data_IF_012404537332
#
_entry.id   IF_012404537332
#
_cell.length_a   1.000
_cell.length_b   1.000
_cell.length_c   1.000
_cell.angle_alpha   90.00
_cell.angle_beta   90.00
_cell.angle_gamma   90.00
#
_symmetry.space_group_name_H-M   'P 1'
#
loop_
_entity.id
_entity.type
_entity.pdbx_description
1 polymer ?
#
# COMPACT_ATOMS: atom_id res chain seq x y z
N UNK A 1 -5.05 29.90 18.81
CA UNK A 1 -4.49 29.03 19.37
C UNK A 1 -4.98 27.71 18.23
N UNK A 2 -3.88 27.43 17.89
CA UNK A 2 -4.38 26.32 17.15
C UNK A 2 -4.94 24.92 17.73
N UNK A 3 -5.98 24.66 16.88
CA UNK A 3 -6.99 23.32 17.91
C UNK A 3 -6.67 21.91 17.09
N UNK A 4 -7.22 21.10 17.29
CA UNK A 4 -6.72 19.63 16.15
C UNK A 4 -8.05 19.90 15.25
N UNK A 5 -8.92 20.51 14.90
CA UNK A 5 -9.91 20.66 13.83
C UNK A 5 -8.85 21.33 12.74
N UNK A 6 -8.62 22.78 13.52
CA UNK A 6 -7.63 23.67 12.57
C UNK A 6 -6.36 23.05 12.01
N UNK A 7 -5.70 22.21 12.38
CA UNK A 7 -4.54 21.51 12.08
C UNK A 7 -5.11 20.38 10.92
N UNK A 8 -6.21 19.89 11.14
CA UNK A 8 -6.54 18.73 9.97
C UNK A 8 -6.95 19.82 9.02
N UNK A 9 -8.06 20.86 9.01
CA UNK A 9 -8.45 21.80 7.78
C UNK A 9 -7.20 22.20 7.18
N UNK A 10 -6.20 22.62 7.72
CA UNK A 10 -5.23 23.22 7.53
C UNK A 10 -4.39 22.51 5.90
N UNK A 11 -4.39 21.24 7.07
CA UNK A 11 -3.18 20.02 6.20
C UNK A 11 -3.75 20.08 5.07
N UNK A 12 -5.24 19.50 5.10
CA UNK A 12 -5.98 19.30 3.97
C UNK A 12 -6.14 20.03 2.51
N UNK A 13 -6.22 21.66 3.05
CA UNK A 13 -6.05 22.14 2.28
C UNK A 13 -4.92 22.63 1.39
N UNK A 14 -3.31 22.45 2.03
CA UNK A 14 -2.26 21.89 1.67
C UNK A 14 -2.50 20.95 0.40
N UNK A 15 -2.47 19.76 1.15
CA UNK A 15 -2.81 18.52 0.60
C UNK A 15 -3.89 18.77 -0.62
N UNK A 16 -4.60 18.78 -0.34
CA UNK A 16 -6.07 19.56 -1.37
C UNK A 16 -5.30 20.65 -2.68
N UNK A 17 -5.32 21.78 -2.71
CA UNK A 17 -4.13 22.57 -3.34
C UNK A 17 -3.35 21.77 -4.35
N UNK A 18 -2.11 21.12 -3.83
CA UNK A 18 -1.07 20.72 -4.11
C UNK A 18 -1.77 19.35 -5.38
N UNK A 19 -2.94 18.33 -4.82
CA UNK A 19 -3.45 17.28 -5.45
C UNK A 19 -4.24 18.00 -6.79
N UNK A 20 -4.90 18.91 -5.80
CA UNK A 20 -5.75 20.42 -7.66
C UNK A 20 -4.61 20.04 -8.68
N UNK A 21 -3.00 20.68 -8.20
CA UNK A 21 -1.92 21.17 -9.39
C UNK A 21 -1.72 20.37 -9.96
N UNK A 22 -1.45 18.86 -9.26
CA UNK A 22 -0.92 17.28 -9.65
C UNK A 22 -2.35 16.78 -10.96
N UNK A 23 -3.32 16.57 -9.89
CA UNK A 23 -4.84 16.24 -11.07
C UNK A 23 -4.46 16.79 -12.69
N UNK A 24 -4.09 18.41 -11.97
CA UNK A 24 -5.05 19.66 -13.59
C UNK A 24 -3.40 19.56 -14.15
N UNK A 25 -2.17 19.13 -13.88
CA UNK A 25 -1.25 19.31 -14.77
C UNK A 25 -0.87 18.03 -15.51
N UNK A 26 -1.07 16.86 -15.12
CA UNK A 26 -0.64 15.72 -15.50
C UNK A 26 -1.62 14.38 -15.64
N UNK A 27 -1.74 14.07 -16.95
CA UNK A 27 -2.84 12.53 -17.13
C UNK A 27 -2.38 11.22 -16.20
N UNK A 28 -3.78 10.94 -15.99
CA UNK A 28 -3.27 9.67 -15.47
C UNK A 28 -2.73 8.66 -15.99
N UNK A 29 -2.00 7.76 -15.29
CA UNK A 29 -0.56 6.85 -16.00
C UNK A 29 -1.13 5.39 -16.00
N UNK A 30 -0.68 4.89 -16.96
CA UNK A 30 -1.24 3.32 -16.63
C UNK A 30 -0.05 2.40 -17.24
N UNK A 31 -0.02 1.49 -15.94
CA UNK A 31 1.14 0.48 -15.99
C UNK A 31 0.65 -1.11 -16.52
N UNK A 32 1.23 -1.60 -17.11
CA UNK A 32 0.99 -3.37 -17.13
C UNK A 32 -0.18 -3.39 -16.21
N UNK A 33 0.38 -3.46 -14.47
CA UNK A 33 -0.89 -3.61 -13.79
C UNK A 33 -2.29 -3.12 -13.60
N UNK A 34 -1.93 -1.85 -13.98
CA UNK A 34 -3.40 -0.88 -14.26
C UNK A 34 -4.14 -1.26 -15.56
N UNK A 35 -3.80 -2.18 -16.39
CA UNK A 35 -4.40 -3.02 -17.28
C UNK A 35 -5.31 -3.85 -17.27
N UNK A 36 -5.11 -4.77 -15.86
CA UNK A 36 -5.64 -5.79 -15.02
C UNK A 36 -6.77 -5.72 -14.44
N UNK A 37 -6.36 -4.61 -13.30
CA UNK A 37 -7.33 -4.03 -12.53
C UNK A 37 -8.71 -3.47 -13.38
N UNK A 38 -8.73 -2.48 -14.49
CA UNK A 38 -9.49 -1.79 -15.14
C UNK A 38 -10.47 -3.12 -15.97
N UNK A 39 -9.61 -3.79 -16.61
CA UNK A 39 -10.09 -5.10 -17.15
C UNK A 39 -11.19 -5.63 -16.32
N UNK A 40 -10.82 -6.21 -15.03
CA UNK A 40 -11.07 -6.45 -14.39
C UNK A 40 -12.68 -5.88 -13.88
N UNK A 41 -12.67 -4.79 -13.86
CA UNK A 41 -13.75 -3.63 -13.56
C UNK A 41 -14.65 -3.92 -14.48
N UNK A 42 -14.01 -3.65 -16.24
CA UNK A 42 -15.06 -4.23 -16.87
C UNK A 42 -16.10 -5.06 -17.21
N UNK A 43 -15.06 -6.36 -16.57
CA UNK A 43 -15.59 -7.61 -16.61
C UNK A 43 -16.89 -7.66 -15.44
N UNK A 44 -16.46 -7.07 -14.59
CA UNK A 44 -17.55 -7.30 -13.26
C UNK A 44 -18.67 -6.51 -13.75
N UNK A 45 -18.66 -5.19 -14.89
CA UNK A 45 -19.57 -4.31 -15.41
C UNK A 45 -20.32 -5.16 -16.40
N UNK A 46 -19.71 -5.90 -16.98
CA UNK A 46 -20.42 -6.49 -18.16
C UNK A 46 -20.75 -7.74 -18.06
N UNK A 47 -20.64 -8.28 -16.59
CA UNK A 47 -21.25 -10.05 -15.95
C UNK A 47 -19.91 -11.08 -17.15
N UNK A 48 -19.02 -10.58 -17.71
CA UNK A 48 -17.95 -11.51 -18.20
C UNK A 48 -17.05 -12.41 -17.80
N UNK A 49 -17.42 -13.32 -17.50
CA UNK A 49 -16.06 -14.26 -17.15
C UNK A 49 -15.02 -14.19 -16.02
N UNK A 50 -14.06 -15.11 -15.97
CA UNK A 50 -13.02 -14.35 -14.74
C UNK A 50 -12.26 -13.62 -14.92
N UNK A 51 -12.85 -12.23 -14.17
CA UNK A 51 -12.09 -10.90 -14.39
C UNK A 51 -11.03 -10.50 -13.65
N UNK A 52 -10.45 -11.62 -13.14
CA UNK A 52 -9.34 -11.06 -12.10
C UNK A 52 -7.91 -12.75 -11.90
N UNK A 53 -7.33 -11.87 -12.26
CA UNK A 53 -5.99 -12.79 -12.14
C UNK A 53 -6.03 -13.45 -10.65
N UNK A 54 -5.32 -14.63 -10.36
CA UNK A 54 -4.98 -15.31 -8.70
C UNK A 54 -4.36 -14.61 -8.04
N UNK A 55 -3.81 -13.82 -8.14
CA UNK A 55 -2.93 -13.10 -7.62
C UNK A 55 -3.24 -11.42 -7.02
N UNK A 56 -4.66 -11.24 -7.74
CA UNK A 56 -4.84 -10.20 -7.44
C UNK A 56 -6.25 -9.94 -6.48
N UNK A 57 -6.43 -9.54 -5.70
CA UNK A 57 -7.86 -9.24 -4.52
C UNK A 57 -9.11 -8.00 -5.55
N UNK A 58 -10.05 -8.33 -5.45
CA UNK A 58 -11.52 -7.25 -6.30
C UNK A 58 -11.20 -6.10 -5.56
N UNK A 59 -10.98 -5.43 -4.54
CA UNK A 59 -10.84 -4.03 -3.79
C UNK A 59 -10.90 -2.80 -5.14
N UNK A 60 -9.79 -3.09 -5.84
CA UNK A 60 -9.72 -1.92 -6.44
C UNK A 60 -10.28 -1.90 -7.94
N UNK A 61 -10.57 -3.08 -8.45
CA UNK A 61 -11.55 -3.36 -9.61
C UNK A 61 -13.05 -3.02 -9.29
N UNK A 62 -13.69 -3.05 -7.79
CA UNK A 62 -14.75 -2.64 -7.41
C UNK A 62 -15.08 -1.17 -7.36
N UNK A 63 -13.73 -0.48 -6.80
CA UNK A 63 -13.90 1.10 -6.18
C UNK A 63 -13.45 1.44 -7.80
N UNK A 64 -13.01 0.70 -9.44
CA UNK A 64 -13.17 1.61 -10.15
C UNK A 64 -14.80 1.01 -11.06
N UNK A 65 -14.62 0.17 -10.70
CA UNK A 65 -16.83 0.16 -10.96
C UNK A 65 -17.57 0.90 -10.88
N UNK A 66 -17.51 1.22 -9.31
CA UNK A 66 -18.17 2.25 -8.95
C UNK A 66 -17.26 3.64 -9.51
N UNK A 67 -16.21 3.86 -9.86
CA UNK A 67 -15.86 5.03 -10.41
C UNK A 67 -16.58 5.21 -11.85
N UNK A 68 -16.58 4.15 -12.71
CA UNK A 68 -16.89 4.15 -13.81
C UNK A 68 -18.77 3.84 -13.62
N UNK A 69 -19.55 3.81 -12.56
CA UNK A 69 -20.62 4.37 -12.52
C UNK A 69 -21.04 5.28 -12.48
N UNK A 70 -20.10 6.12 -11.94
CA UNK A 70 -20.49 7.41 -11.50
C UNK A 70 -19.67 8.57 -12.96
N UNK A 71 -19.20 8.16 -13.14
CA UNK A 71 -17.98 9.03 -14.59
C UNK A 71 -18.14 8.53 -15.83
N UNK A 72 -18.74 7.56 -15.30
CA UNK A 72 -18.27 6.75 -17.31
C UNK A 72 -16.84 5.85 -17.10
N UNK A 73 -16.77 5.13 -18.07
CA UNK A 73 -15.44 4.45 -18.03
C UNK A 73 -14.18 5.45 -18.87
N UNK A 74 -13.43 5.96 -18.46
CA UNK A 74 -12.20 7.02 -18.86
C UNK A 74 -11.76 7.01 -17.62
N UNK A 75 -10.01 7.50 -18.11
CA UNK A 75 -9.25 7.68 -16.73
C UNK A 75 -9.76 9.03 -16.08
N UNK A 76 -10.47 10.12 -16.71
CA UNK A 76 -10.82 11.41 -15.78
C UNK A 76 -10.80 11.12 -13.99
N UNK A 77 -12.07 10.29 -14.36
CA UNK A 77 -12.83 9.68 -12.94
C UNK A 77 -12.00 8.84 -11.89
N UNK A 78 -11.00 8.17 -12.52
CA UNK A 78 -10.16 7.47 -12.00
C UNK A 78 -9.28 8.42 -11.62
N UNK A 79 -8.35 9.45 -12.23
CA UNK A 79 -7.91 10.58 -11.71
C UNK A 79 -8.31 11.67 -10.42
N UNK A 80 -9.60 11.77 -10.91
CA UNK A 80 -10.41 12.49 -9.71
C UNK A 80 -10.21 12.04 -8.64
N UNK A 81 -10.92 10.66 -8.59
CA UNK A 81 -11.10 9.55 -7.34
C UNK A 81 -9.63 9.41 -6.32
N UNK A 82 -8.69 9.44 -7.07
CA UNK A 82 -7.29 8.87 -6.32
C UNK A 82 -6.74 9.79 -6.21
N UNK A 83 -6.81 11.03 -6.72
CA UNK A 83 -6.43 12.45 -6.08
C UNK A 83 -7.41 13.04 -4.67
N UNK A 84 -8.44 12.45 -4.67
CA UNK A 84 -9.29 12.28 -3.54
C UNK A 84 -9.08 11.63 -2.48
N UNK A 85 -8.97 10.43 -2.39
CA UNK A 85 -8.39 9.41 -1.50
C UNK A 85 -6.87 9.77 -1.17
N UNK A 86 -6.23 10.66 -1.69
CA UNK A 86 -4.85 10.69 -1.01
C UNK A 86 -4.80 11.65 -0.68
N UNK A 87 -5.81 13.10 -0.62
CA UNK A 87 -5.85 14.40 0.18
C UNK A 87 -7.27 13.91 1.38
N UNK A 88 -8.00 12.87 1.41
CA UNK A 88 -8.47 12.15 2.41
C UNK A 88 -7.75 11.32 3.06
N UNK A 89 -6.61 10.64 3.11
CA UNK A 89 -5.67 10.31 3.46
C UNK A 89 -5.68 10.80 4.55
N UNK A 90 -4.29 12.27 3.57
CA UNK A 90 -3.98 13.67 4.30
C UNK A 90 -4.69 14.01 5.67
N UNK A 91 -6.38 13.99 5.50
CA UNK A 91 -7.10 15.01 6.61
C UNK A 91 -7.16 13.59 7.61
N UNK A 92 -7.14 12.08 7.45
CA UNK A 92 -7.30 11.01 8.45
C UNK A 92 -6.03 10.81 9.24
N UNK A 93 -5.06 10.83 8.21
CA UNK A 93 -3.79 11.36 8.98
C UNK A 93 -3.73 12.15 10.02
N UNK A 94 -3.64 13.45 10.02
CA UNK A 94 -3.42 14.38 10.39
C UNK A 94 -4.78 14.04 11.93
N UNK A 95 -5.71 13.53 11.38
CA UNK A 95 -6.76 13.32 12.27
C UNK A 95 -6.06 12.38 13.43
N UNK A 96 -5.47 11.25 12.66
CA UNK A 96 -5.02 10.07 13.73
C UNK A 96 -3.59 10.91 14.66
N UNK A 97 -2.83 11.54 14.17
CA UNK A 97 -1.64 12.40 14.60
C UNK A 97 -2.14 12.93 15.31
N UNK A 98 -3.39 13.91 15.68
CA UNK A 98 -4.30 14.48 17.18
C UNK A 98 -4.90 13.66 18.36
N UNK A 99 -4.90 12.71 17.55
CA UNK A 99 -4.98 11.87 18.71
C UNK A 99 -4.22 11.29 20.11
N UNK A 100 -3.04 11.18 19.44
CA UNK A 100 -1.57 11.09 19.79
C UNK A 100 -0.87 12.04 20.50
N UNK A 101 -0.68 13.36 19.66
CA UNK A 101 -0.04 14.83 19.71
C UNK A 101 -0.85 15.78 19.47
N UNK A 102 0.20 16.94 20.12
CA UNK A 102 0.03 18.05 20.14
C UNK A 102 -0.56 18.49 18.60
N UNK A 103 -1.40 19.26 18.81
CA UNK A 103 -1.94 20.17 17.41
C UNK A 103 -0.87 20.55 16.24
N UNK A 104 -0.29 21.47 16.81
CA UNK A 104 1.15 21.88 15.89
C UNK A 104 1.95 20.77 15.36
N UNK A 105 2.11 19.24 15.93
CA UNK A 105 3.05 18.18 15.28
C UNK A 105 2.55 17.44 14.73
N UNK A 106 0.76 17.58 14.72
CA UNK A 106 0.00 16.96 13.83
C UNK A 106 -0.29 17.64 12.64
N UNK A 107 -0.18 18.77 12.70
CA UNK A 107 0.09 19.61 11.10
C UNK A 107 1.00 19.68 10.76
N UNK A 108 2.52 19.33 11.64
CA UNK A 108 3.40 19.85 10.47
C UNK A 108 3.72 18.48 10.23
N UNK A 109 3.73 17.09 10.37
CA UNK A 109 3.39 15.87 9.94
C UNK A 109 2.17 15.82 9.17
N UNK A 110 1.22 16.36 8.51
CA UNK A 110 -0.05 16.33 7.80
C UNK A 110 0.85 17.01 6.73
N UNK A 111 1.58 18.17 6.99
CA UNK A 111 2.32 19.45 5.78
C UNK A 111 3.54 18.31 5.39
N UNK A 112 3.98 17.92 5.96
CA UNK A 112 5.19 16.74 5.57
C UNK A 112 4.69 15.71 4.35
N UNK A 113 3.24 14.94 5.08
CA UNK A 113 2.69 14.32 3.77
C UNK A 113 2.04 14.77 3.04
N UNK A 114 1.70 16.00 2.84
CA UNK A 114 1.09 16.32 1.74
C UNK A 114 2.26 16.57 0.62
N UNK A 115 3.22 17.14 1.12
CA UNK A 115 4.66 17.01 -0.14
C UNK A 115 5.31 16.39 -0.54
N UNK A 116 4.79 14.77 -0.01
CA UNK A 116 5.79 13.56 -0.11
C UNK A 116 5.43 13.14 -1.70
N UNK A 117 6.99 13.24 -1.94
CA UNK A 117 6.48 12.58 -3.75
C UNK A 117 6.39 11.37 -4.07
N UNK A 118 6.01 11.01 -3.16
CA UNK A 118 5.66 9.18 -3.39
C UNK A 118 3.89 9.14 -3.42
N UNK A 119 2.73 9.61 -2.88
CA UNK A 119 1.84 10.28 -2.71
C UNK A 119 1.27 11.04 -3.35
N UNK A 120 1.91 12.10 -3.91
CA UNK A 120 1.96 13.27 -5.37
C UNK A 120 1.68 12.31 -6.42
N UNK A 121 2.90 11.56 -6.57
CA UNK A 121 3.16 10.38 -7.65
C UNK A 121 2.13 9.59 -7.77
N UNK A 122 2.01 8.87 -7.01
CA UNK A 122 0.94 7.62 -7.28
C UNK A 122 -0.78 7.95 -7.05
N UNK A 123 -0.96 9.32 -6.64
CA UNK A 123 -2.39 9.65 -6.98
C UNK A 123 -2.33 9.62 -8.64
N UNK A 124 -2.04 9.91 -9.49
CA UNK A 124 -1.92 9.89 -10.60
C UNK A 124 -1.49 9.15 -11.91
N UNK A 125 -1.41 7.27 -10.80
CA UNK A 125 -1.38 6.30 -11.40
C UNK A 125 -2.49 5.58 -10.89
N UNK A 126 -2.60 4.62 -12.01
CA UNK A 126 -3.97 4.16 -12.13
C UNK A 126 -3.64 2.40 -11.42
N UNK A 127 -3.15 2.65 -9.99
CA UNK A 127 -2.40 1.05 -9.26
C UNK A 127 -3.41 1.44 -8.03
N UNK A 128 -3.50 -0.02 -7.04
CA UNK A 128 -3.91 0.44 -6.24
C UNK A 128 -3.48 1.03 -4.69
N UNK A 129 -2.20 1.34 -5.02
CA UNK A 129 -1.00 2.15 -3.45
C UNK A 129 -1.81 3.34 -2.99
N UNK A 130 -2.20 4.23 -3.51
CA UNK A 130 -3.20 4.96 -3.12
C UNK A 130 -4.73 4.61 -2.36
N UNK A 131 -5.27 3.77 -3.06
CA UNK A 131 -6.59 3.06 -2.34
C UNK A 131 -6.03 2.23 -1.31
N UNK A 132 -5.22 2.02 -1.13
CA UNK A 132 -4.56 0.90 0.21
C UNK A 132 -4.00 1.83 1.15
N UNK A 133 -3.39 3.03 1.28
CA UNK A 133 -2.38 3.81 1.62
C UNK A 133 -4.20 4.13 2.61
N UNK A 134 -4.63 4.90 1.54
CA UNK A 134 -6.19 5.86 2.29
C UNK A 134 -6.60 4.65 3.42
N UNK A 135 -7.23 3.31 2.82
CA UNK A 135 -7.61 2.42 3.40
C UNK A 135 -7.16 1.97 5.04
N UNK A 136 -6.00 1.69 4.46
CA UNK A 136 -5.49 1.23 5.93
C UNK A 136 -4.95 2.75 6.92
N UNK A 137 -5.01 3.76 6.58
CA UNK A 137 -4.92 5.18 6.97
C UNK A 137 -6.47 5.56 7.91
N UNK A 138 -7.15 5.09 7.22
CA UNK A 138 -8.80 4.84 8.01
C UNK A 138 -8.84 3.96 8.82
N UNK A 139 -8.15 2.79 8.76
CA UNK A 139 -8.30 1.73 9.64
C UNK A 139 -7.28 2.73 10.86
N UNK A 140 -6.14 2.61 10.78
CA UNK A 140 -5.60 3.63 11.61
C UNK A 140 -6.33 4.36 12.38
N UNK A 141 -6.73 5.49 11.52
CA UNK A 141 -7.92 6.57 12.28
C UNK A 141 -8.72 6.05 13.27
N UNK A 142 -9.91 4.93 12.85
CA UNK A 142 -10.69 5.03 13.79
C UNK A 142 -9.96 4.31 14.72
N UNK A 143 -9.23 3.14 14.70
CA UNK A 143 -8.45 2.55 15.79
C UNK A 143 -7.73 4.06 16.79
N UNK A 144 -6.98 4.76 16.64
CA UNK A 144 -6.94 5.45 17.33
C UNK A 144 -7.34 6.71 17.96
N UNK A 145 -8.48 7.02 16.92
CA UNK A 145 -9.70 7.77 16.95
C UNK A 145 -11.08 7.50 17.74
N UNK A 146 -11.40 6.14 17.68
CA UNK A 146 -12.73 5.42 18.34
C UNK A 146 -12.56 4.86 19.19
N UNK A 147 -12.80 5.62 20.42
CA UNK A 147 -12.85 4.65 21.62
C UNK A 147 -13.85 4.44 22.07
N UNK A 148 -15.30 4.33 21.11
CA UNK A 148 -16.68 4.44 21.94
C UNK A 148 -16.58 2.46 21.93
N UNK A 149 -16.75 1.30 23.03
CA UNK A 149 -17.45 0.65 22.86
C UNK A 149 -18.48 0.02 22.29
N UNK A 150 -18.94 0.34 21.25
CA UNK A 150 -20.22 0.50 20.47
C UNK A 150 -20.03 -0.69 19.17
N UNK A 151 -21.61 -1.58 19.06
CA UNK A 151 -21.41 -2.73 18.01
C UNK A 151 -20.75 -1.46 16.61
N UNK A 152 -21.45 -0.72 16.32
CA UNK A 152 -21.18 0.69 14.93
C UNK A 152 -19.77 0.57 14.88
N UNK A 153 -19.63 0.80 16.10
CA UNK A 153 -17.66 1.21 16.14
C UNK A 153 -17.00 -0.78 15.60
N UNK A 154 -17.16 -1.12 16.48
CA UNK A 154 -16.73 -2.51 16.07
C UNK A 154 -16.58 -2.44 14.83
N UNK A 155 -18.49 -2.96 14.08
CA UNK A 155 -18.14 -2.46 12.70
C UNK A 155 -17.62 -2.15 11.57
N UNK A 156 -17.36 -0.66 11.63
CA UNK A 156 -16.74 0.61 11.65
C UNK A 156 -15.32 -0.18 10.93
N UNK A 157 -14.68 -0.22 11.42
CA UNK A 157 -13.34 -0.92 12.22
C UNK A 157 -13.33 -2.17 11.32
N UNK A 158 -14.20 -3.20 11.75
CA UNK A 158 -14.46 -4.92 11.14
C UNK A 158 -14.38 -4.29 9.05
N UNK A 159 -15.46 -3.24 9.03
CA UNK A 159 -15.00 -2.85 7.66
C UNK A 159 -14.05 -2.12 6.97
N UNK A 160 -13.21 -1.74 7.70
CA UNK A 160 -12.22 -0.57 7.19
C UNK A 160 -10.54 -1.36 7.28
N UNK A 161 -10.79 -2.65 7.85
CA UNK A 161 -9.77 -3.33 7.33
C UNK A 161 -9.98 -4.67 6.57
N UNK A 162 -11.49 -4.86 6.67
CA UNK A 162 -11.56 -6.19 5.25
C UNK A 162 -11.03 -4.80 4.16
N UNK A 163 -11.95 -3.64 3.65
CA UNK A 163 -11.91 -2.74 3.10
C UNK A 163 -9.84 -2.69 2.11
N UNK A 164 -9.40 -2.85 3.67
CA UNK A 164 -7.78 -2.61 3.33
C UNK A 164 -7.30 -3.99 2.63
N UNK A 165 -7.45 -5.11 3.49
CA UNK A 165 -7.57 -6.43 2.82
C UNK A 165 -8.04 -6.66 1.54
N UNK A 166 -8.70 -6.14 0.92
CA UNK A 166 -9.34 -6.24 -0.50
C UNK A 166 -8.84 -5.06 -1.17
N UNK A 167 -8.32 -4.49 -0.82
CA UNK A 167 -7.23 -3.56 -1.82
C UNK A 167 -5.99 -4.47 -2.08
N UNK A 168 -5.54 -4.68 -0.81
CA UNK A 168 -4.10 -5.44 -1.21
C UNK A 168 -4.10 -6.66 -0.10
N UNK A 169 -3.85 -8.01 -0.81
CA UNK A 169 -4.00 -8.87 0.20
C UNK A 169 -3.01 -8.91 1.42
N UNK A 170 -1.60 -8.93 1.02
CA UNK A 170 -0.34 -8.48 1.94
C UNK A 170 -0.90 -7.73 3.46
N UNK A 171 -2.05 -6.61 3.03
CA UNK A 171 -2.59 -5.75 4.83
C UNK A 171 -3.22 -6.72 5.25
N UNK A 172 -3.43 -8.32 5.00
CA UNK A 172 -4.22 -9.20 6.01
C UNK A 172 -2.80 -9.35 7.34
N UNK A 173 -1.50 -9.33 6.83
CA UNK A 173 -0.81 -9.23 8.19
C UNK A 173 -0.76 -8.09 9.46
N UNK A 174 -1.60 -7.05 8.65
CA UNK A 174 -1.77 -5.71 10.00
C UNK A 174 -3.15 -6.34 10.72
N UNK A 175 -3.94 -6.63 10.43
CA UNK A 175 -4.81 -7.30 10.85
C UNK A 175 -5.00 -7.30 12.40
N UNK A 176 -4.25 -8.42 12.87
CA UNK A 176 -4.43 -8.92 14.09
C UNK A 176 -3.80 -7.33 15.21
N UNK A 177 -2.95 -6.99 14.41
CA UNK A 177 -2.01 -5.52 15.06
C UNK A 177 -2.85 -4.49 15.46
N UNK A 178 -4.42 -4.21 14.37
CA UNK A 178 -4.79 -3.10 14.62
C UNK A 178 -6.11 -3.83 15.35
N UNK A 179 -6.94 -4.81 14.82
CA UNK A 179 -7.59 -5.12 15.81
C UNK A 179 -7.85 -5.23 17.38
N UNK A 180 -5.98 -5.72 17.77
CA UNK A 180 -5.91 -5.81 19.36
C UNK A 180 -5.60 -4.03 19.44
N UNK A 181 -4.95 -3.44 18.88
CA UNK A 181 -4.68 -2.00 19.41
C UNK A 181 -6.06 -1.27 19.40
N UNK A 182 -7.41 -1.72 18.69
CA UNK A 182 -8.23 -0.88 18.90
C UNK A 182 -8.93 -1.15 20.45
N UNK A 183 -9.43 -2.84 20.64
CA UNK A 183 -9.74 -3.99 21.99
C UNK A 183 -8.91 -3.31 22.93
N UNK A 184 -7.64 -2.60 22.92
CA UNK A 184 -6.85 -2.78 24.35
C UNK A 184 -7.06 -0.69 24.50
N UNK A 185 -7.41 -0.28 23.40
CA UNK A 185 -7.91 1.67 23.64
C UNK A 185 -9.26 1.66 24.57
N UNK A 186 -9.96 0.53 24.20
CA UNK A 186 -11.59 1.00 24.46
C UNK A 186 -11.71 1.28 26.15
N UNK A 187 -12.19 1.83 26.46
CA UNK A 187 -12.67 1.85 27.93
C UNK A 187 -13.89 1.10 28.58
N UNK A 188 -13.83 -0.34 28.04
CA UNK A 188 -14.73 -1.32 28.48
C UNK A 188 -14.76 -2.34 29.11
N UNK A 189 -15.08 -3.01 29.50
CA UNK A 189 -15.00 -4.63 30.65
C UNK A 189 -14.36 -5.43 29.30
N UNK A 190 -13.49 -6.30 30.14
CA UNK A 190 -12.94 -8.18 29.38
C UNK A 190 -13.70 -8.23 28.66
N UNK A 191 -15.10 -8.57 28.97
CA UNK A 191 -16.14 -9.58 28.57
C UNK A 191 -16.89 -8.60 27.54
N UNK A 192 -17.11 -6.72 27.46
CA UNK A 192 -17.60 -6.59 26.16
C UNK A 192 -16.32 -6.48 25.44
N UNK A 193 -15.27 -6.54 25.42
CA UNK A 193 -13.88 -6.08 24.24
C UNK A 193 -13.83 -7.68 23.89
N UNK A 194 -14.25 -8.39 24.36
CA UNK A 194 -14.71 -9.68 23.25
C UNK A 194 -15.28 -9.91 22.77
N UNK A 195 -16.80 -9.34 22.93
CA UNK A 195 -17.75 -9.44 22.12
C UNK A 195 -18.04 -8.22 21.09
N UNK A 196 -17.00 -7.19 20.78
CA UNK A 196 -16.48 -6.27 20.22
C UNK A 196 -15.49 -6.66 19.66
N UNK A 197 -14.43 -7.53 19.85
CA UNK A 197 -14.11 -8.13 18.68
C UNK A 197 -14.36 -9.59 17.76
N UNK A 198 -15.14 -10.09 18.79
CA UNK A 198 -16.19 -11.41 17.63
C UNK A 198 -16.88 -10.45 16.47
N UNK A 199 -17.28 -9.13 16.84
CA UNK A 199 -18.16 -8.40 15.57
C UNK A 199 -17.03 -7.83 14.85
N UNK A 200 -15.96 -7.51 15.32
CA UNK A 200 -14.67 -6.82 14.50
C UNK A 200 -14.46 -7.93 13.58
N UNK A 201 -13.83 -9.62 13.35
CA UNK A 201 -14.11 -10.79 13.14
C UNK A 201 -15.17 -11.02 11.88
N UNK A 202 -16.27 -10.93 12.92
CA UNK A 202 -17.39 -11.31 12.11
C UNK A 202 -17.66 -10.60 10.82
N UNK A 203 -17.59 -9.47 11.38
CA UNK A 203 -17.92 -8.29 9.86
C UNK A 203 -16.91 -8.35 8.96
N UNK A 204 -15.22 -8.50 9.23
CA UNK A 204 -14.11 -8.71 8.30
C UNK A 204 -14.53 -9.96 7.48
N UNK A 205 -14.73 -10.67 8.32
CA UNK A 205 -15.00 -12.77 7.45
C UNK A 205 -16.09 -12.23 6.79
N UNK A 206 -17.64 -11.92 6.83
CA UNK A 206 -18.50 -11.27 6.15
C UNK A 206 -18.17 -10.28 4.77
N UNK A 207 -17.54 -9.51 5.11
CA UNK A 207 -17.13 -8.79 3.89
C UNK A 207 -16.27 -8.98 2.67
N UNK A 208 -15.38 -9.90 3.36
CA UNK A 208 -14.12 -10.81 2.37
C UNK A 208 -14.96 -12.61 2.18
N UNK A 209 -15.73 -12.85 2.71
CA UNK A 209 -16.58 -14.39 2.32
C UNK A 209 -16.76 -14.20 0.68
N UNK A 210 -17.61 -13.27 0.06
CA UNK A 210 -18.08 -13.31 -1.44
C UNK A 210 -16.40 -14.13 -1.86
N UNK A 211 -15.43 -13.18 -1.81
CA UNK A 211 -14.60 -13.11 -2.33
C UNK A 211 -13.93 -14.48 -1.98
N UNK A 212 -13.62 -15.01 -0.90
CA UNK A 212 -12.96 -16.30 -0.13
C UNK A 212 -14.15 -17.31 -1.19
N UNK A 213 -15.16 -17.15 -1.04
CA UNK A 213 -15.82 -18.10 -1.97
C UNK A 213 -15.47 -18.58 -3.48
N UNK A 214 -15.71 -17.21 -4.00
CA UNK A 214 -15.29 -17.44 -5.42
C UNK A 214 -13.73 -18.10 -5.70
N UNK A 215 -12.94 -17.00 -5.36
CA UNK A 215 -11.54 -18.00 -4.92
C UNK A 215 -11.32 -19.45 -4.47
N UNK A 216 -12.21 -20.09 -4.03
CA UNK A 216 -12.41 -21.53 -3.31
C UNK A 216 -12.98 -22.13 -4.64
N UNK A 217 -14.06 -21.69 -5.57
CA UNK A 217 -14.67 -22.02 -6.43
C UNK A 217 -13.35 -22.42 -7.44
N UNK A 218 -12.72 -21.15 -7.62
CA UNK A 218 -11.27 -21.50 -8.45
C UNK A 218 -9.77 -22.47 -8.40
N UNK A 219 -9.94 -22.93 -7.22
CA UNK A 219 -8.96 -23.97 -6.52
C UNK A 219 -7.86 -22.50 -5.49
N UNK A 220 -8.34 -21.29 -5.55
CA UNK A 220 -7.67 -20.66 -4.80
C UNK A 220 -7.67 -20.52 -3.27
N UNK A 221 -6.88 -20.67 -2.89
CA UNK A 221 -6.63 -20.62 -0.67
C UNK A 221 -6.79 -19.19 -0.61
N UNK A 222 -7.78 -18.64 0.56
CA UNK A 222 -7.20 -17.28 0.79
C UNK A 222 -7.69 -16.01 -0.13
N UNK A 223 -7.24 -15.42 0.08
CA UNK A 223 -7.54 -13.66 -0.85
C UNK A 223 -6.66 -13.52 -2.40
N UNK A 224 -6.11 -13.99 -1.91
CA UNK A 224 -4.84 -13.92 -3.02
C UNK A 224 -3.89 -15.21 -3.68
N UNK A 225 -4.01 -16.19 -4.86
CA UNK A 225 -3.23 -17.27 -4.74
C UNK A 225 -1.57 -17.44 -5.44
N UNK A 226 -1.30 -16.30 -5.68
CA UNK A 226 0.28 -15.69 -6.36
C UNK A 226 1.34 -16.02 -5.45
N UNK A 227 0.79 -16.16 -3.96
CA UNK A 227 1.75 -15.90 -3.53
C UNK A 227 3.22 -16.86 -3.36
N UNK A 228 3.10 -17.98 -3.52
CA UNK A 228 4.18 -18.87 -4.31
C UNK A 228 4.98 -18.39 -5.43
N UNK A 229 4.35 -17.80 -6.77
CA UNK A 229 4.53 -17.03 -7.89
C UNK A 229 5.40 -16.08 -7.31
N UNK A 230 4.89 -14.75 -6.13
CA UNK A 230 5.87 -13.36 -5.67
C UNK A 230 6.73 -14.19 -5.43
N UNK A 231 6.90 -14.92 -4.36
CA UNK A 231 8.14 -15.87 -3.61
C UNK A 231 9.44 -16.36 -4.53
N UNK A 232 8.89 -16.85 -5.38
CA UNK A 232 9.49 -17.49 -6.72
C UNK A 232 10.46 -16.35 -7.49
N UNK A 233 9.30 -15.33 -7.68
CA UNK A 233 10.13 -14.11 -8.66
C UNK A 233 10.90 -13.74 -7.41
N UNK A 234 10.86 -13.26 -6.30
CA UNK A 234 12.01 -12.61 -5.61
C UNK A 234 13.20 -13.37 -5.50
N UNK A 235 12.46 -15.15 -5.12
CA UNK A 235 13.77 -15.88 -5.22
C UNK A 235 15.04 -15.77 -6.32
N UNK A 236 14.16 -15.92 -7.85
CA UNK A 236 14.89 -16.01 -8.86
C UNK A 236 15.72 -14.84 -9.06
N UNK A 237 15.16 -13.94 -8.68
CA UNK A 237 15.60 -11.98 -8.89
C UNK A 237 17.04 -12.42 -8.19
N UNK A 238 16.65 -12.92 -6.84
CA UNK A 238 18.09 -12.99 -6.17
C UNK A 238 18.85 -14.41 -6.16
N UNK A 239 19.02 -14.77 -7.58
CA UNK A 239 20.17 -16.03 -7.78
C UNK A 239 19.75 -17.13 -7.01
N UNK A 240 18.53 -17.58 -6.43
CA UNK A 240 18.72 -18.54 -5.16
C UNK A 240 18.10 -19.81 -5.74
N UNK A 241 17.17 -19.83 -6.94
CA UNK A 241 16.58 -20.78 -7.71
C UNK A 241 17.58 -20.96 -9.10
N UNK A 242 17.30 -22.11 -9.66
CA UNK A 242 18.31 -22.59 -10.89
C UNK A 242 16.85 -23.50 -11.55
N UNK A 243 17.27 -23.91 -12.70
CA UNK A 243 16.20 -24.78 -13.69
C UNK A 243 16.02 -26.02 -12.83
N UNK A 244 17.36 -26.29 -12.59
CA UNK A 244 16.82 -28.44 -12.13
C UNK A 244 16.01 -28.12 -11.28
N UNK A 245 15.01 -27.36 -10.35
CA UNK A 245 14.19 -27.39 -9.43
C UNK A 245 12.62 -26.90 -10.64
N UNK A 246 12.83 -26.75 -11.35
CA UNK A 246 11.82 -26.51 -12.27
C UNK A 246 10.67 -27.59 -12.38
N UNK A 247 9.61 -27.07 -12.26
CA UNK A 247 8.37 -27.93 -12.38
C UNK A 247 7.93 -29.13 -12.98
N UNK A 248 8.22 -28.10 -14.38
CA UNK A 248 7.81 -29.49 -15.75
C UNK A 248 9.19 -29.08 -16.73
N UNK A 249 9.00 -30.09 -17.54
CA UNK A 249 10.26 -29.79 -18.66
C UNK A 249 10.23 -28.49 -19.39
N UNK A 250 8.57 -27.94 -19.63
CA UNK A 250 8.81 -26.61 -20.58
C UNK A 250 9.26 -26.01 -19.65
N UNK A 251 8.73 -25.50 -18.79
CA UNK A 251 9.75 -24.81 -17.36
C UNK A 251 11.01 -25.13 -17.68
N UNK A 252 11.88 -26.06 -17.59
CA UNK A 252 12.57 -26.21 -17.24
C UNK A 252 13.53 -25.69 -18.25
N UNK A 253 13.67 -26.14 -19.38
CA UNK A 253 13.70 -25.46 -21.03
C UNK A 253 13.72 -23.81 -20.69
N UNK A 254 12.51 -23.37 -20.70
CA UNK A 254 12.52 -21.80 -20.42
C UNK A 254 13.54 -20.89 -19.34
N UNK A 255 13.58 -21.75 -18.46
CA UNK A 255 14.28 -22.03 -16.94
C UNK A 255 15.90 -21.51 -17.45
N UNK A 256 16.44 -22.60 -18.08
CA UNK A 256 17.86 -22.94 -18.64
C UNK A 256 18.06 -22.02 -19.64
N UNK A 257 17.13 -21.33 -19.93
CA UNK A 257 17.38 -20.04 -20.52
C UNK A 257 17.69 -18.71 -20.35
N UNK A 258 16.83 -18.73 -19.18
CA UNK A 258 16.37 -17.00 -18.61
C UNK A 258 17.09 -16.85 -17.33
N UNK A 259 16.75 -18.08 -16.67
CA UNK A 259 17.91 -17.61 -14.98
C UNK A 259 19.40 -18.00 -15.36
N UNK A 260 20.06 -17.24 -16.15
CA UNK A 260 21.67 -16.94 -16.21
C UNK A 260 22.44 -16.00 -14.69
N UNK A 261 23.25 -16.32 -14.72
CA UNK A 261 23.87 -15.23 -14.04
C UNK A 261 23.48 -13.79 -14.54
N UNK A 262 23.15 -12.62 -13.96
CA UNK A 262 22.67 -11.67 -13.91
C UNK A 262 21.43 -11.70 -14.58
N UNK A 263 20.38 -12.44 -14.78
CA UNK A 263 19.36 -12.58 -14.84
C UNK A 263 18.48 -11.08 -14.71
N UNK A 264 17.69 -10.60 -15.73
CA UNK A 264 16.61 -9.63 -14.73
C UNK A 264 15.32 -9.39 -14.64
N UNK A 265 14.46 -8.79 -14.60
CA UNK A 265 12.94 -8.79 -14.73
C UNK A 265 12.54 -9.26 -15.91
N UNK A 266 12.58 -9.15 -16.89
CA UNK A 266 12.71 -9.47 -18.19
C UNK A 266 12.76 -10.80 -18.32
N UNK A 267 13.78 -11.40 -18.12
CA UNK A 267 14.40 -12.93 -18.25
C UNK A 267 12.98 -13.75 -17.43
N UNK A 268 12.90 -13.08 -16.08
CA UNK A 268 12.53 -13.94 -15.30
C UNK A 268 10.66 -13.62 -15.30
N UNK A 269 10.01 -12.94 -15.53
CA UNK A 269 8.91 -12.99 -16.28
C UNK A 269 8.27 -13.59 -17.14
N UNK A 270 9.66 -14.07 -18.21
CA UNK A 270 9.28 -14.87 -19.51
C UNK A 270 9.14 -16.46 -18.74
N UNK A 271 10.29 -16.90 -17.31
CA UNK A 271 9.45 -18.06 -17.18
C UNK A 271 8.16 -18.22 -16.56
N UNK A 272 8.07 -17.40 -15.63
CA UNK A 272 6.33 -17.10 -15.06
C UNK A 272 5.50 -17.14 -15.97
N UNK A 273 5.32 -16.67 -17.17
CA UNK A 273 4.51 -16.52 -18.24
C UNK A 273 4.33 -17.65 -19.10
N UNK A 274 5.56 -18.17 -19.54
CA UNK A 274 5.69 -19.78 -20.22
C UNK A 274 4.66 -20.58 -19.34
N UNK A 275 4.73 -20.54 -17.90
CA UNK A 275 3.72 -21.39 -17.16
C UNK A 275 2.47 -21.30 -16.40
N UNK A 276 2.29 -19.67 -17.30
CA UNK A 276 1.17 -19.14 -16.52
C UNK A 276 0.67 -19.34 -14.72
N UNK A 277 1.87 -19.16 -14.65
CA UNK A 277 2.19 -19.13 -12.83
C UNK A 277 1.29 -17.78 -11.85
N UNK A 278 1.07 -16.57 -13.32
CA UNK A 278 0.23 -16.06 -12.66
C UNK A 278 -1.26 -16.25 -12.34
N UNK A 279 -1.88 -17.19 -13.46
CA UNK A 279 -2.98 -17.35 -13.51
C UNK A 279 -3.94 -18.76 -12.88
N UNK A 280 -2.69 -19.78 -12.86
CA UNK A 280 -2.89 -20.79 -12.02
C UNK A 280 -2.42 -20.82 -10.25
N UNK A 281 -3.40 -21.05 -9.89
CA UNK A 281 -3.45 -21.47 -8.34
C UNK A 281 -2.29 -22.31 -8.30
N UNK A 282 -2.56 -23.89 -8.73
CA UNK A 282 -1.20 -24.87 -8.96
C UNK A 282 -0.13 -24.50 -9.25
N UNK A 283 0.33 -23.43 -10.36
CA UNK A 283 1.41 -23.32 -10.37
C UNK A 283 2.28 -22.53 -9.44
N UNK A 284 1.21 -21.78 -9.01
CA UNK A 284 1.69 -20.38 -8.08
C UNK A 284 2.54 -21.19 -6.64
N UNK A 285 1.73 -22.43 -6.17
CA UNK A 285 1.94 -23.30 -5.45
C UNK A 285 3.61 -24.06 -5.52
N UNK A 286 3.60 -24.65 -7.22
CA UNK A 286 4.53 -25.08 -7.63
C UNK A 286 6.04 -24.69 -7.65
N UNK A 287 5.50 -23.20 -7.85
CA UNK A 287 6.70 -22.52 -7.99
C UNK A 287 7.48 -21.97 -6.65
N UNK A 288 6.50 -21.77 -5.55
CA UNK A 288 6.73 -21.98 -4.28
C UNK A 288 7.34 -22.66 -3.70
N UNK A 289 6.49 -24.17 -4.28
CA UNK A 289 7.96 -24.98 -3.01
C UNK A 289 9.37 -24.96 -4.48
N UNK A 290 9.07 -25.15 -5.54
CA UNK A 290 10.63 -24.75 -6.07
C UNK A 290 11.44 -23.36 -5.37
N UNK A 291 10.45 -22.10 -5.12
CA UNK A 291 11.65 -21.44 -4.37
C UNK A 291 12.28 -21.35 -2.57
N UNK A 292 11.34 -22.39 -2.32
CA UNK A 292 11.57 -23.02 -0.55
C UNK A 292 12.51 -23.90 -1.06
N UNK A 293 12.49 -24.60 -1.91
CA UNK A 293 13.39 -25.33 -1.74
C UNK A 293 14.79 -24.83 -2.49
N UNK A 294 14.93 -23.66 -2.81
CA UNK A 294 16.59 -22.89 -3.75
C UNK A 294 16.62 -22.36 -2.25
N UNK A 295 16.04 -21.86 -1.58
CA UNK A 295 16.24 -20.99 0.10
C UNK A 295 16.76 -21.77 0.72
N UNK A 296 16.10 -23.05 0.46
CA UNK A 296 16.55 -24.12 1.82
C UNK A 296 17.82 -24.78 1.50
N UNK A 297 18.27 -24.32 0.46
CA UNK A 297 20.05 -24.83 0.14
C UNK A 297 20.77 -23.27 0.68
N UNK A 298 20.21 -22.49 0.28
CA UNK A 298 21.51 -21.39 0.66
C UNK A 298 20.63 -20.56 1.75
N UNK A 299 20.59 -20.89 2.61
CA UNK A 299 19.75 -20.48 3.86
C UNK A 299 20.65 -18.56 3.79
N UNK A 300 21.90 -18.79 4.34
CA UNK A 300 22.49 -17.31 4.30
C UNK A 300 22.45 -16.74 3.07
N UNK A 301 22.57 -16.81 1.89
CA UNK A 301 22.20 -16.02 0.32
C UNK A 301 20.18 -15.17 0.76
N UNK A 302 19.49 -16.14 0.98
CA UNK A 302 18.23 -16.02 1.62
C UNK A 302 18.28 -14.52 2.31
N UNK A 303 18.79 -15.15 3.94
CA UNK A 303 18.89 -13.72 4.70
C UNK A 303 19.61 -12.29 3.80
N UNK A 304 20.36 -12.65 3.38
CA UNK A 304 21.12 -11.23 2.65
C UNK A 304 20.39 -10.66 1.66
N UNK A 305 20.06 -11.81 0.65
CA UNK A 305 18.27 -10.73 -0.19
C UNK A 305 17.78 -10.22 0.59
N UNK A 306 16.74 -11.06 1.92
CA UNK A 306 15.51 -10.45 2.52
C UNK A 306 16.02 -9.18 2.79
N UNK A 307 17.32 -9.00 3.50
CA UNK A 307 18.10 -7.55 4.31
C UNK A 307 17.75 -6.55 3.25
N UNK A 308 18.37 -7.07 1.56
CA UNK A 308 18.65 -5.88 0.28
C UNK A 308 17.26 -5.77 0.13
N UNK A 309 16.16 -6.80 0.37
CA UNK A 309 14.64 -6.35 -0.07
C UNK A 309 14.26 -5.56 0.74
N UNK A 310 14.35 -5.21 1.90
CA UNK A 310 14.08 -4.63 2.91
C UNK A 310 14.71 -3.23 2.61
N UNK A 311 15.96 -3.24 2.42
CA UNK A 311 16.68 -1.84 2.38
C UNK A 311 15.91 -1.39 1.07
N UNK A 312 15.42 -1.86 -0.21
CA UNK A 312 14.65 -1.66 -1.53
C UNK A 312 13.37 -0.98 -0.81
N UNK A 313 12.50 -1.79 0.23
CA UNK A 313 11.20 -1.30 0.46
C UNK A 313 11.29 0.34 1.57
N UNK A 314 12.61 0.39 2.15
CA UNK A 314 13.14 1.60 2.61
C UNK A 314 13.46 2.56 2.09
N UNK A 315 13.78 2.72 0.47
CA UNK A 315 14.48 3.55 0.06
C UNK A 315 16.25 3.98 0.15
N UNK A 316 16.68 2.46 0.81
CA UNK A 316 17.91 3.59 1.29
C UNK A 316 19.12 2.58 0.32
N UNK A 317 18.83 2.03 -1.05
CA UNK A 317 19.74 2.09 -1.63
C UNK A 317 20.87 0.60 -1.86
N UNK A 318 20.93 -0.25 -2.58
CA UNK A 318 21.89 -1.31 -2.37
C UNK A 318 23.17 -1.01 -2.90
N UNK A 319 24.03 -0.82 -2.15
CA UNK A 319 25.82 -0.70 -2.83
C UNK A 319 25.72 -1.95 -4.05
N UNK A 320 26.34 -1.39 -5.35
CA UNK A 320 26.69 -2.38 -6.41
C UNK A 320 25.25 -2.93 -6.96
N UNK A 321 24.35 -2.54 -6.89
CA UNK A 321 23.05 -2.98 -7.51
C UNK A 321 22.52 -2.40 -8.01
N UNK A 322 22.15 -1.86 -9.61
CA UNK A 322 21.46 -0.90 -9.82
C UNK A 322 19.98 -1.16 -9.20
N UNK A 323 19.08 -0.27 -8.53
CA UNK A 323 17.90 -0.69 -8.15
C UNK A 323 17.47 -1.37 -9.72
N UNK A 324 16.39 -2.59 -9.61
CA UNK A 324 15.56 -3.05 -10.21
C UNK A 324 14.52 -2.54 -11.20
N UNK A 325 13.99 -1.18 -10.01
CA UNK A 325 13.49 0.03 -10.59
C UNK A 325 13.83 0.80 -9.92
N UNK A 326 14.61 1.64 -10.83
CA UNK A 326 14.26 3.38 -9.77
C UNK A 326 13.34 3.59 -9.78
N UNK A 327 12.41 3.14 -9.04
CA UNK A 327 10.63 3.11 -9.11
C UNK A 327 10.12 5.15 -9.31
N UNK A 328 10.75 5.71 -7.80
CA UNK A 328 10.28 6.75 -8.15
C UNK A 328 11.27 7.84 -9.37
N UNK A 329 12.27 7.75 -9.48
CA UNK A 329 12.96 8.50 -10.97
C UNK A 329 12.26 7.60 -12.00
N UNK A 330 11.72 6.96 -12.05
CA UNK A 330 11.50 6.05 -13.25
C UNK A 330 9.94 6.87 -13.14
N UNK A 331 8.97 6.76 -12.44
CA UNK A 331 7.81 7.49 -12.30
C UNK A 331 7.96 8.71 -12.24
N UNK A 332 8.98 9.59 -11.61
CA UNK A 332 8.67 10.88 -12.12
C UNK A 332 9.25 11.67 -13.37
N UNK A 333 10.01 10.51 -14.06
CA UNK A 333 10.53 10.78 -15.50
C UNK A 333 9.36 10.37 -16.35
N UNK A 334 8.49 9.27 -16.18
CA UNK A 334 7.77 9.30 -17.00
C UNK A 334 6.49 10.45 -16.77
N UNK A 335 6.48 11.07 -15.26
CA UNK A 335 5.58 12.48 -15.32
C UNK A 335 6.19 13.50 -16.24
N UNK A 336 7.65 13.50 -16.49
CA UNK A 336 8.25 14.64 -16.67
C UNK A 336 8.17 14.63 -18.40
N UNK A 337 7.76 13.36 -19.09
CA UNK A 337 7.49 13.45 -20.72
C UNK A 337 6.28 14.10 -20.91
N UNK A 338 6.65 14.23 -21.87
CA UNK A 338 5.80 15.51 -22.87
C UNK A 338 4.34 14.99 -22.87
N UNK A 339 3.61 15.67 -22.22
CA UNK A 339 1.89 15.21 -22.07
C UNK A 339 1.23 14.79 -23.64
N UNK A 340 2.15 15.71 -24.44
CA UNK A 340 1.36 15.91 -25.89
C UNK A 340 1.75 14.13 -26.29
N UNK A 341 2.34 13.44 -26.26
CA UNK A 341 2.61 11.81 -26.94
C UNK A 341 2.56 10.78 -25.47
N UNK A 342 1.58 10.44 -25.09
CA UNK A 342 1.63 9.42 -24.16
C UNK A 342 2.44 8.12 -24.88
N UNK A 343 3.09 7.07 -23.79
CA UNK A 343 4.04 6.46 -24.58
C UNK A 343 3.15 5.45 -25.20
N UNK A 344 2.93 5.13 -26.15
CA UNK A 344 2.56 3.36 -27.29
C UNK A 344 2.41 2.64 -26.08
N UNK A 345 3.59 2.43 -25.47
CA UNK A 345 3.16 1.01 -24.45
C UNK A 345 2.32 0.79 -23.25
N UNK A 346 1.71 2.22 -23.16
CA UNK A 346 0.18 2.13 -22.38
C UNK A 346 -0.85 1.38 -22.73
N UNK A 347 -0.76 1.86 -24.55
CA UNK A 347 -1.97 1.70 -24.75
C UNK A 347 -2.73 0.20 -25.80
N UNK A 348 -1.90 -0.84 -26.14
CA UNK A 348 -1.86 -2.21 -26.90
C UNK A 348 -2.88 -2.70 -25.98
N UNK A 349 -2.55 -2.70 -24.49
CA UNK A 349 -4.20 -3.64 -23.58
C UNK A 349 -5.25 -2.51 -23.00
N UNK A 350 -5.34 -1.48 -23.54
CA UNK A 350 -6.69 -0.31 -22.93
C UNK A 350 -7.37 -0.56 -24.53
N UNK A 351 -8.29 -1.66 -24.66
CA UNK A 351 -8.77 -1.48 -25.91
C UNK A 351 -9.79 -0.12 -25.75
N UNK A 352 -9.11 1.28 -26.49
CA UNK A 352 -10.34 2.24 -26.16
C UNK A 352 -10.52 2.83 -25.04
N UNK A 353 -9.68 3.45 -24.58
CA UNK A 353 -10.21 4.08 -22.75
C UNK A 353 -10.79 5.54 -23.21
N UNK A 354 -11.27 5.92 -24.35
CA UNK A 354 -11.68 7.03 -24.92
C UNK A 354 -10.15 7.90 -25.47
N UNK A 355 -10.31 8.99 -25.81
CA UNK A 355 -9.11 10.40 -25.45
C UNK A 355 -8.60 10.74 -23.75
N UNK A 356 -7.77 10.71 -23.50
CA UNK A 356 -6.89 10.50 -22.39
C UNK A 356 -7.51 12.09 -22.10
N UNK A 357 -8.27 12.69 -20.74
CA UNK A 357 -8.40 14.02 -20.47
C UNK A 357 -7.37 14.83 -20.33
N UNK A 358 -7.70 15.91 -21.81
CA UNK A 358 -6.66 16.69 -22.14
C UNK A 358 -6.72 17.33 -20.52
N UNK A 359 -4.36 17.68 -20.35
CA UNK A 359 -4.35 18.48 -19.05
C UNK A 359 -5.34 19.67 -19.34
N UNK A 360 -5.67 20.24 -17.83
CA UNK A 360 -6.44 21.38 -18.06
C UNK A 360 -5.55 22.47 -18.08
N UNK A 361 -6.23 23.47 -18.77
CA UNK A 361 -5.21 24.84 -18.56
C UNK A 361 -3.69 25.09 -17.68
N UNK A 362 -3.84 24.35 -16.94
CA UNK A 362 -2.78 24.14 -15.83
C UNK A 362 -1.28 23.56 -16.15
N UNK A 363 -1.41 23.05 -17.68
CA UNK A 363 -0.02 21.99 -17.88
C UNK A 363 1.13 23.05 -18.18
N UNK A 364 0.62 24.53 -18.82
CA UNK A 364 1.74 25.44 -18.64
C UNK A 364 2.66 26.06 -17.36
N UNK A 365 2.27 25.20 -16.56
CA UNK A 365 2.35 26.11 -14.62
C UNK A 365 3.68 24.36 -14.50
N UNK A 366 3.43 23.43 -15.15
CA UNK A 366 4.22 21.99 -14.76
C UNK A 366 5.83 22.25 -15.53
N UNK A 367 5.63 22.67 -16.98
CA UNK A 367 6.88 23.04 -17.73
C UNK A 367 7.56 23.90 -17.05
N UNK A 368 8.48 24.00 -16.50
CA UNK A 368 9.81 24.75 -15.79
C UNK A 368 8.77 24.94 -14.38
N UNK A 369 7.88 24.58 -13.52
CA UNK A 369 7.43 25.29 -12.82
C UNK A 369 8.05 24.95 -11.09
N UNK A 370 7.65 25.26 -9.98
CA UNK A 370 8.14 25.06 -8.73
C UNK A 370 7.72 23.42 -8.88
N UNK A 371 6.24 22.83 -9.00
CA UNK A 371 6.18 21.80 -8.58
C UNK A 371 7.02 20.56 -9.08
N UNK A 372 7.21 20.84 -10.70
CA UNK A 372 8.33 19.93 -11.70
C UNK A 372 10.04 20.29 -10.73
N UNK A 373 10.44 21.03 -10.18
CA UNK A 373 11.39 21.31 -10.04
C UNK A 373 11.80 20.42 -8.71
N UNK A 374 10.69 20.60 -7.93
CA UNK A 374 10.36 19.69 -6.84
C UNK A 374 10.37 18.18 -7.10
N UNK A 375 10.04 17.90 -7.61
CA UNK A 375 9.30 16.65 -7.90
C UNK A 375 10.98 15.99 -8.95
N UNK A 376 11.85 16.54 -9.97
CA UNK A 376 12.92 16.55 -10.52
C UNK A 376 13.87 16.22 -9.23
N UNK A 377 14.09 17.35 -8.09
CA UNK A 377 14.82 17.73 -7.31
C UNK A 377 14.78 16.23 -6.28
N UNK A 378 13.50 16.25 -5.57
CA UNK A 378 12.93 14.74 -4.68
C UNK A 378 13.73 13.03 -5.87
N UNK A 379 13.26 13.05 -7.11
CA UNK A 379 14.01 12.15 -7.76
C UNK A 379 15.63 12.13 -8.34
N UNK A 380 15.72 13.19 -8.01
CA UNK A 380 17.84 12.50 -8.18
C UNK A 380 17.76 13.26 -6.45
N UNK A 381 17.28 12.86 -5.19
CA UNK A 381 17.48 12.89 -4.03
C UNK A 381 18.14 11.52 -4.00
N UNK A 382 19.51 11.54 -2.90
CA UNK A 382 20.33 10.05 -2.73
C UNK A 382 18.87 9.34 -2.00
N UNK A 383 18.18 9.53 -1.66
CA UNK A 383 17.36 9.31 -0.85
C UNK A 383 15.63 9.31 -1.51
N UNK A 384 15.84 9.86 -2.89
CA UNK A 384 14.61 9.45 -3.30
C UNK A 384 13.29 10.18 -3.48
N UNK A 385 13.57 11.11 -1.76
CA UNK A 385 12.57 12.19 -1.60
C UNK A 385 12.80 11.60 0.04
N UNK A 386 11.62 11.99 0.78
CA UNK A 386 11.48 11.73 2.25
C UNK A 386 12.12 10.65 2.50
N UNK A 387 12.83 10.47 3.30
CA UNK A 387 13.86 9.27 3.73
C UNK A 387 13.01 8.21 4.59
N UNK A 388 12.41 7.42 3.84
CA UNK A 388 11.38 5.70 4.66
C UNK A 388 12.93 5.79 5.90
N UNK A 389 14.13 5.13 5.34
CA UNK A 389 15.06 5.02 6.72
C UNK A 389 14.63 5.98 8.33
N UNK A 390 14.64 6.91 8.24
CA UNK A 390 15.04 8.09 9.60
C UNK A 390 12.72 7.50 10.05
N UNK A 391 12.18 7.63 9.01
CA UNK A 391 10.19 6.98 9.48
C UNK A 391 10.25 5.87 9.90
N UNK A 392 11.12 4.62 9.51
CA UNK A 392 11.19 3.58 9.70
C UNK A 392 11.98 3.19 11.47
N UNK A 393 12.68 4.52 11.14
CA UNK A 393 13.69 4.59 12.79
C UNK A 393 12.39 5.29 13.89
N UNK A 394 12.40 6.08 13.23
CA UNK A 394 11.12 6.99 14.02
C UNK A 394 9.66 5.93 14.29
N UNK A 395 9.67 5.23 13.74
CA UNK A 395 8.14 4.25 14.29
C UNK A 395 8.78 3.00 14.99
N UNK A 396 9.91 2.69 14.85
CA UNK A 396 10.28 1.66 16.27
C UNK A 396 10.12 1.98 17.03
N UNK A 397 11.12 3.23 17.19
CA UNK A 397 11.53 4.04 18.57
C UNK A 397 10.45 4.40 19.06
N UNK A 398 9.11 4.81 17.97
CA UNK A 398 7.79 5.60 18.93
C UNK A 398 7.21 3.93 19.25
N UNK A 399 7.35 2.72 18.43
CA UNK A 399 6.41 1.52 18.99
C UNK A 399 7.23 0.86 20.08
N UNK A 400 8.52 1.08 20.40
CA UNK A 400 8.82 0.63 21.35
C UNK A 400 8.83 1.55 22.82
N UNK A 401 8.99 3.04 22.89
CA UNK A 401 8.47 3.97 23.51
C UNK A 401 6.68 3.83 24.08
N UNK A 402 6.30 3.96 23.04
CA UNK A 402 4.67 3.45 23.21
C UNK A 402 4.24 1.98 24.13
N UNK A 403 4.91 0.99 23.72
CA UNK A 403 4.46 0.35 24.80
C UNK A 403 5.50 0.33 26.13
N UNK A 404 6.38 0.98 26.47
CA UNK A 404 7.00 1.33 27.60
C UNK A 404 6.06 2.53 28.02
N UNK A 405 5.47 3.21 27.85
CA UNK A 405 4.74 3.99 28.49
C UNK A 405 3.03 3.55 28.64
N UNK A 406 3.18 2.97 28.04
CA UNK A 406 1.31 2.24 28.13
C UNK A 406 0.45 2.44 27.17
N UNK A 407 1.21 2.89 26.10
CA UNK A 407 0.21 3.57 24.72
C UNK A 407 0.02 2.71 24.07
N UNK A 408 -0.58 1.49 24.47
CA UNK A 408 -0.80 0.68 23.78
C UNK A 408 -1.25 0.35 22.60
N UNK A 409 -2.28 1.27 22.35
CA UNK A 409 -3.15 1.09 20.79
C UNK A 409 -1.64 1.51 19.64
N UNK A 410 -1.58 2.67 20.16
CA UNK A 410 0.04 3.32 19.06
C UNK A 410 0.37 2.10 18.90
N UNK A 411 1.08 1.42 19.99
CA UNK A 411 2.70 0.51 19.97
C UNK A 411 2.12 -0.95 18.78
N UNK A 412 0.86 -1.45 18.85
CA UNK A 412 0.19 -2.17 18.35
C UNK A 412 0.08 -1.64 16.36
N UNK A 413 -0.60 -0.59 16.46
CA UNK A 413 -0.72 -0.09 14.85
C UNK A 413 0.76 0.39 14.09
N UNK A 414 1.45 0.79 14.98
CA UNK A 414 3.07 0.61 14.76
C UNK A 414 3.78 -0.34 14.32
N UNK A 415 3.67 -1.51 15.16
CA UNK A 415 4.35 -3.13 15.16
C UNK A 415 3.64 -3.35 13.97
N UNK A 416 2.32 -3.67 13.79
CA UNK A 416 1.48 -4.45 12.50
C UNK A 416 2.26 -3.64 11.48
N UNK A 417 2.36 -2.23 11.29
CA UNK A 417 3.26 -1.83 9.78
C UNK A 417 4.22 -2.11 9.84
N UNK A 418 5.09 -2.17 10.70
CA UNK A 418 6.51 -2.82 10.78
C UNK A 418 6.18 -4.14 10.07
N UNK A 419 5.45 -5.64 11.00
CA UNK A 419 5.48 -6.27 10.20
C UNK A 419 4.66 -6.91 9.04
N UNK A 420 4.16 -5.73 8.36
CA UNK A 420 3.77 -5.76 7.21
C UNK A 420 5.04 -5.57 6.35
N UNK A 421 5.74 -4.56 6.46
CA UNK A 421 7.01 -4.54 5.46
C UNK A 421 8.08 -5.55 5.87
N UNK A 422 8.49 -5.91 6.81
CA UNK A 422 9.20 -7.33 7.38
C UNK A 422 8.29 -8.70 6.16
N UNK A 423 7.20 -8.61 6.25
CA UNK A 423 6.80 -9.39 5.82
C UNK A 423 7.10 -9.78 4.08
N UNK A 424 6.63 -8.65 3.51
CA UNK A 424 7.15 -8.24 1.95
C UNK A 424 8.76 -8.03 2.02
N UNK A 425 9.23 -7.65 2.99
CA UNK A 425 11.14 -8.27 2.67
C UNK A 425 11.48 -9.80 2.77
N UNK A 426 10.54 -10.62 3.38
CA UNK A 426 10.50 -12.00 3.84
C UNK A 426 9.89 -12.35 2.46
N UNK A 427 9.37 -12.07 1.32
CA UNK A 427 8.92 -12.65 0.63
C UNK A 427 9.99 -11.90 -1.10
N UNK A 428 10.67 -11.34 0.09
CA UNK A 428 12.07 -11.10 -1.31
C UNK A 428 11.88 -10.11 -2.46
N UNK A 429 10.51 -8.88 -1.97
CA UNK A 429 10.23 -8.04 -2.95
C UNK A 429 10.46 -6.59 -2.70
N UNK A 430 11.35 -6.79 -3.80
CA UNK A 430 12.32 -5.53 -3.87
C UNK A 430 11.58 -3.93 -4.53
N UNK A 431 10.35 -3.68 -3.73
CA UNK A 431 9.43 -3.23 -4.35
C UNK A 431 9.08 -1.90 -3.49
N UNK A 432 9.91 -1.06 -3.45
CA UNK A 432 9.15 0.44 -2.32
C UNK A 432 8.05 0.89 -2.26
N UNK A 433 7.22 1.30 -3.51
CA UNK A 433 5.58 1.50 -3.54
C UNK A 433 5.14 0.54 -2.83
N UNK A 434 5.32 -0.78 -2.60
CA UNK A 434 4.66 -1.74 -1.81
C UNK A 434 4.65 -1.59 -0.50
N UNK A 435 5.40 -0.58 0.53
CA UNK A 435 5.66 -0.01 1.73
C UNK A 435 4.66 1.09 1.88
N UNK A 436 4.54 1.81 0.77
CA UNK A 436 3.72 2.60 1.22
C UNK A 436 2.34 2.71 2.41
N UNK A 437 1.33 2.02 2.01
CA UNK A 437 0.83 1.82 3.31
C UNK A 437 1.15 1.87 4.60
N UNK A 438 2.71 1.42 5.13
CA UNK A 438 2.72 1.62 6.21
C UNK A 438 3.51 2.64 6.38
N UNK A 439 4.13 3.18 5.41
CA UNK A 439 4.91 4.56 5.17
C UNK A 439 4.15 5.89 6.32
N UNK A 440 2.84 5.50 5.27
CA UNK A 440 2.06 7.01 5.69
C UNK A 440 1.36 6.69 6.96
N UNK A 441 1.49 5.81 7.63
CA UNK A 441 1.21 5.55 9.15
C UNK A 441 2.22 5.88 9.94
N UNK A 442 3.62 5.97 9.44
CA UNK A 442 4.34 6.07 10.16
C UNK A 442 4.69 7.99 10.32
N UNK A 443 4.48 8.68 9.72
CA UNK A 443 4.05 10.01 9.91
C UNK A 443 3.28 10.23 11.60
N UNK A 444 2.39 8.94 11.86
CA UNK A 444 0.82 9.48 13.33
C UNK A 444 2.93 9.04 14.24
N UNK A 445 3.46 8.01 14.15
CA UNK A 445 5.08 7.88 14.91
C UNK A 445 5.57 9.46 15.18
N UNK A 446 5.81 9.89 14.00
CA UNK A 446 7.00 10.82 13.81
C UNK A 446 5.96 12.28 14.44
N UNK A 447 4.66 12.65 14.52
CA UNK A 447 4.13 13.19 15.52
C UNK A 447 4.16 12.80 16.72
N UNK A 448 4.37 11.90 16.92
CA UNK A 448 4.07 11.84 18.44
C UNK A 448 5.46 11.74 19.14
N UNK A 449 6.56 11.37 18.49
CA UNK A 449 7.94 11.94 19.10
C UNK A 449 8.29 13.18 18.93
N UNK A 450 7.13 14.21 18.07
CA UNK A 450 7.89 16.01 18.11
C UNK A 450 6.79 16.09 19.33
N UNK A 451 5.63 15.72 19.48
CA UNK A 451 4.86 16.69 20.62
C UNK A 451 3.76 15.34 20.95
N UNK A 452 4.32 14.27 21.38
CA UNK A 452 3.42 13.33 22.13
C UNK A 452 2.84 13.55 23.84
N UNK A 453 2.07 13.73 24.01
CA UNK A 453 0.76 13.86 25.18
C UNK A 453 1.39 12.77 26.00
N UNK A 454 2.02 13.09 27.28
CA UNK A 454 2.16 12.02 27.81
C UNK A 454 0.67 11.69 28.55
N UNK A 455 0.51 10.30 28.66
CA UNK A 455 -0.90 9.88 28.48
C UNK A 455 -1.37 10.40 30.14
N UNK A 456 -2.31 11.06 29.97
CA UNK A 456 -3.00 11.95 31.37
C UNK A 456 -3.48 10.80 31.76
N UNK A 457 -2.56 11.08 33.29
CA UNK A 457 -2.65 9.80 34.38
C UNK A 457 -4.25 9.81 34.16
N UNK A 458 -4.76 8.78 33.90
CA UNK A 458 -6.18 8.22 34.56
C UNK A 458 -6.86 9.05 36.09
N UNK A 459 -6.61 9.98 35.96
CA UNK A 459 -7.32 10.82 37.41
C UNK A 459 -8.40 9.82 37.73
N UNK A 460 -8.47 8.72 38.55
CA UNK A 460 -9.33 8.58 39.39
C UNK A 460 -9.59 9.60 39.88
N UNK A 461 -10.23 10.70 39.85
CA UNK A 461 -11.44 10.88 40.48
C UNK A 461 -12.57 11.01 40.96
N UNK A 462 -12.46 9.68 41.99
CA UNK A 462 -13.61 9.46 42.74
C UNK A 462 -14.59 10.62 42.58
N UNK A 463 -15.92 10.15 42.38
CA UNK A 463 -16.97 11.02 42.30
C UNK A 463 -17.05 11.83 44.14
N UNK A 464 -16.95 13.03 44.36
CA UNK A 464 -17.38 13.50 45.25
C UNK A 464 -18.64 12.86 45.94
N UNK A 465 -18.21 11.94 47.55
CA UNK A 465 -19.53 11.59 47.96
C UNK A 465 -20.25 12.58 48.52
N UNK A 466 -21.46 12.53 47.59
CA UNK A 466 -22.77 13.37 48.60
C UNK A 466 -23.40 12.02 49.44
#
# INVERSE_FOLDING_TARGET
>A
MLDARRAVLLATAVSGGLHLLMAGSLPLIFTPDSGEYVRGAIALRDGSGPWIDVNRTPGYPVLLLAVFGVFGVGAGGILIVQNLLAVASCALLTFAATRVAAPLAALAVGVLYAVEPWSLALANYALTETATAFTVVLAAALVLGVRQATLPAAAAVGVALAAACLMRPAVQSMVPFFALAWLVGLDAAPRRRVVLGAVVVAVLGACCAPWLAYNAARGVRGLAGGSGTVLWYGAAMAGLVDASGAPDERTREVATAALRPGAGDPEVHRVIFAADAYRSAEQSERFGAWARDGIARRPGAYVVAAWDALRWQLNAGVAGRPPMYDELPFFLERLTWDTHDPPRAVAPNFQNPGPLPKPWAFSVAWHGGLLQTYMRAAARAPLHGIPQVPLALCALVACALAAWRGAWPLAFVLLGTLVFVLAHAALLLPVARHAIPAWTVWYVALAWLLGGRRAAAISTSSPPSA
#
